data_IF_466761580395
#
_entry.id   IF_466761580395
#
_cell.length_a   1.000
_cell.length_b   1.000
_cell.length_c   1.000
_cell.angle_alpha   90.00
_cell.angle_beta   90.00
_cell.angle_gamma   90.00
#
_symmetry.space_group_name_H-M   'P 1'
#
loop_
_entity.id
_entity.type
_entity.pdbx_description
1 polymer ?
#
# COMPACT_ATOMS: atom_id res chain seq x y z
N UNK A 1 -1.83 14.53 -14.78
CA UNK A 1 -0.71 12.99 -15.19
C UNK A 1 -0.64 12.20 -14.14
N UNK A 2 0.50 12.33 -13.12
CA UNK A 2 0.55 11.67 -11.97
C UNK A 2 -0.55 10.27 -11.33
N UNK A 3 -1.86 11.12 -10.89
CA UNK A 3 -3.41 10.62 -10.81
C UNK A 3 -3.52 9.57 -11.79
N UNK A 4 -3.46 9.57 -13.15
CA UNK A 4 -3.92 8.69 -13.92
C UNK A 4 -2.79 7.21 -14.06
N UNK A 5 -1.48 7.47 -13.57
CA UNK A 5 -0.59 6.35 -13.26
C UNK A 5 -0.75 5.61 -12.18
N UNK A 6 -1.48 6.21 -11.36
CA UNK A 6 -1.90 5.67 -10.09
C UNK A 6 -3.10 4.84 -10.18
N UNK A 7 -3.98 5.60 -11.28
CA UNK A 7 -4.91 4.62 -11.89
C UNK A 7 -4.63 3.51 -12.45
N UNK A 8 -4.10 3.72 -13.48
CA UNK A 8 -3.82 2.18 -14.30
C UNK A 8 -2.41 1.48 -13.05
N UNK A 9 -1.92 1.95 -12.14
CA UNK A 9 -1.21 1.01 -11.37
C UNK A 9 -1.89 0.19 -10.63
N UNK A 10 -3.16 0.62 -10.10
CA UNK A 10 -4.68 0.51 -9.08
C UNK A 10 -5.14 -0.55 -9.89
N UNK A 11 -5.64 -0.19 -11.42
CA UNK A 11 -5.94 -1.10 -12.25
C UNK A 11 -5.80 -2.66 -12.52
N UNK A 12 -4.24 -2.67 -12.89
CA UNK A 12 -3.15 -3.74 -13.11
C UNK A 12 -2.56 -4.47 -11.54
N UNK A 13 -2.68 -3.99 -10.59
CA UNK A 13 -3.04 -4.50 -9.27
C UNK A 13 -4.46 -4.92 -9.34
N UNK A 14 -5.16 -4.55 -9.69
CA UNK A 14 -6.56 -5.21 -9.39
C UNK A 14 -6.76 -6.29 -10.74
N UNK A 15 -6.32 -6.48 -11.60
CA UNK A 15 -6.93 -7.55 -12.78
C UNK A 15 -5.71 -8.85 -12.61
N UNK A 16 -4.48 -8.52 -11.45
CA UNK A 16 -3.17 -9.84 -10.69
C UNK A 16 -3.58 -10.19 -9.85
N UNK A 17 -4.64 -9.43 -8.99
CA UNK A 17 -5.20 -10.08 -7.95
C UNK A 17 -6.31 -10.67 -7.96
N UNK A 18 -6.27 -11.67 -7.49
CA UNK A 18 -7.89 -12.72 -7.16
C UNK A 18 -8.56 -11.85 -6.19
N UNK A 19 -9.65 -12.65 -5.65
CA UNK A 19 -10.45 -12.20 -4.45
C UNK A 19 -9.65 -11.98 -3.00
N UNK A 20 -8.45 -11.81 -3.50
CA UNK A 20 -7.56 -11.29 -2.17
C UNK A 20 -7.18 -9.95 -1.90
N UNK A 21 -7.23 -9.65 -2.89
CA UNK A 21 -6.77 -8.04 -2.70
C UNK A 21 -8.32 -7.02 -1.89
N UNK A 22 -7.60 -6.21 -0.63
CA UNK A 22 -8.50 -5.94 0.02
C UNK A 22 -8.79 -4.28 0.13
N UNK A 23 -7.63 -3.70 -0.48
CA UNK A 23 -7.55 -1.97 -0.18
C UNK A 23 -6.47 -2.07 -1.31
N UNK A 24 -6.81 -0.73 -2.21
CA UNK A 24 -5.91 -0.10 -2.98
C UNK A 24 -5.65 1.49 -2.30
N UNK A 25 -4.59 2.00 -1.92
CA UNK A 25 -5.08 3.31 -1.79
C UNK A 25 -3.74 4.55 -2.07
N UNK A 26 -3.58 5.42 -2.59
CA UNK A 26 -2.59 6.40 -2.72
C UNK A 26 -2.20 7.03 -1.78
N UNK A 27 -1.57 7.17 -0.75
CA UNK A 27 -0.70 8.38 0.08
C UNK A 27 0.08 9.33 -0.24
N UNK A 28 -0.27 10.60 0.31
CA UNK A 28 1.21 11.67 0.80
C UNK A 28 1.21 11.93 1.74
N UNK A 29 2.08 12.84 2.19
CA UNK A 29 2.67 13.19 3.42
C UNK A 29 1.21 13.78 4.13
N UNK A 30 0.05 14.59 3.56
CA UNK A 30 -0.84 14.96 4.31
C UNK A 30 -2.24 13.99 4.00
N UNK A 31 -2.49 13.27 3.13
CA UNK A 31 -3.73 13.20 2.21
C UNK A 31 -3.58 11.46 1.88
N UNK A 32 -4.47 10.95 2.08
CA UNK A 32 -4.81 9.21 1.93
C UNK A 32 -6.08 9.92 0.62
N UNK A 33 -5.48 8.90 -0.66
CA UNK A 33 -6.84 8.39 -1.65
C UNK A 33 -7.09 7.22 -1.87
N UNK A 34 -8.62 6.44 -1.34
CA UNK A 34 -8.89 5.12 -1.56
C UNK A 34 -9.08 5.06 -2.78
N UNK A 35 -8.23 4.34 -3.32
CA UNK A 35 -8.78 3.89 -5.34
C UNK A 35 -9.34 2.74 -4.89
N UNK A 36 -9.58 1.90 -4.34
CA UNK A 36 -10.00 0.29 -4.32
C UNK A 36 -10.40 -0.02 -2.84
N UNK A 37 -11.70 -0.65 -2.20
CA UNK A 37 -11.47 -1.36 -1.63
C UNK A 37 -12.50 -2.51 -1.31
N UNK A 38 -12.89 -3.59 -0.94
CA UNK A 38 -13.82 -4.88 -0.68
C UNK A 38 -14.56 -4.22 0.21
N UNK A 39 -15.91 -3.97 0.06
CA UNK A 39 -16.84 -3.94 0.90
C UNK A 39 -16.65 -4.56 2.03
N UNK A 40 -16.31 -6.04 2.13
CA UNK A 40 -16.31 -7.11 3.01
C UNK A 40 -15.35 -6.53 4.26
N UNK A 41 -14.63 -5.89 3.96
CA UNK A 41 -13.83 -5.13 5.27
C UNK A 41 -13.92 -3.68 5.90
N UNK A 42 -14.95 -3.19 5.24
CA UNK A 42 -15.26 -1.73 5.76
C UNK A 42 -16.02 -2.43 6.80
N UNK A 43 -15.44 -1.99 8.10
CA UNK A 43 -15.27 -1.76 9.46
C UNK A 43 -15.03 -0.27 10.11
N UNK A 44 -15.19 0.09 11.37
CA UNK A 44 -15.03 0.68 12.04
C UNK A 44 -13.22 1.10 12.32
N UNK A 45 -12.72 0.31 12.25
CA UNK A 45 -11.07 0.08 12.69
C UNK A 45 -10.20 0.36 11.03
N UNK A 46 -10.77 0.41 9.87
CA UNK A 46 -10.22 0.71 8.79
C UNK A 46 -9.43 1.53 8.54
N UNK A 47 -10.16 2.69 8.32
CA UNK A 47 -9.09 4.39 8.74
C UNK A 47 -7.71 4.41 9.46
N UNK A 48 -8.44 3.87 10.90
CA UNK A 48 -7.15 3.86 11.49
C UNK A 48 -5.60 2.49 11.20
N UNK A 49 -6.48 1.58 10.62
CA UNK A 49 -5.45 0.72 9.85
C UNK A 49 -4.41 1.28 8.75
N UNK A 50 -5.41 1.92 7.62
CA UNK A 50 -4.88 2.61 6.74
C UNK A 50 -4.16 4.28 7.12
N UNK A 51 -4.57 4.48 8.31
CA UNK A 51 -3.04 5.60 8.10
C UNK A 51 -2.23 5.23 9.32
N UNK A 52 -2.30 3.60 10.17
CA UNK A 52 -0.88 3.03 10.55
C UNK A 52 0.24 2.48 9.13
N UNK A 53 -0.26 2.22 7.89
CA UNK A 53 0.07 2.11 6.66
C UNK A 53 0.68 3.02 6.05
N UNK A 54 0.30 3.79 5.80
CA UNK A 54 0.79 5.30 5.32
C UNK A 54 1.76 5.99 6.39
N UNK A 55 1.81 6.11 7.56
CA UNK A 55 2.73 6.21 8.58
C UNK A 55 3.86 5.59 8.35
N UNK A 56 3.91 4.11 8.98
CA UNK A 56 4.99 3.08 7.97
C UNK A 56 5.88 3.03 6.65
N UNK A 57 4.76 3.42 5.48
CA UNK A 57 5.35 3.97 4.34
C UNK A 57 6.42 5.23 4.06
N UNK A 58 5.62 6.17 5.41
CA UNK A 58 6.28 7.40 5.01
C UNK A 58 8.07 7.02 5.89
N UNK A 59 7.78 5.91 7.07
CA UNK A 59 9.13 5.84 7.68
C UNK A 59 9.95 4.84 6.94
N UNK A 60 9.41 3.97 6.37
CA UNK A 60 9.98 3.32 5.22
C UNK A 60 10.95 4.22 4.12
N UNK A 61 10.11 5.20 3.39
CA UNK A 61 11.18 6.12 2.22
C UNK A 61 12.37 6.92 2.71
N UNK A 62 11.64 7.39 4.19
CA UNK A 62 12.90 8.07 5.15
C UNK A 62 14.07 7.17 5.28
N UNK A 63 14.43 6.06 5.72
CA UNK A 63 14.99 4.58 5.55
C UNK A 63 15.77 4.86 4.79
N UNK A 64 14.67 4.07 3.22
CA UNK A 64 15.91 4.31 1.75
C UNK A 64 16.22 5.30 1.43
N UNK A 65 16.05 6.35 1.50
CA UNK A 65 16.25 7.98 1.32
C UNK A 65 17.41 7.77 1.47
N UNK A 66 18.15 7.54 2.73
CA UNK A 66 19.32 7.84 3.29
C UNK A 66 20.54 6.65 2.94
N UNK A 67 19.91 5.74 2.48
CA UNK A 67 20.58 4.62 1.32
C UNK A 67 20.74 5.65 0.24
N UNK A 68 21.77 5.55 -0.46
CA UNK A 68 21.67 6.66 -1.91
C UNK A 68 22.08 5.56 -2.88
N UNK A 69 21.26 4.99 -3.04
CA UNK A 69 20.93 4.23 -4.44
C UNK A 69 20.98 5.39 -5.31
N UNK A 70 21.95 5.79 -6.16
CA UNK A 70 20.97 6.42 -7.71
C UNK A 70 20.85 5.70 -8.57
N UNK A 71 19.58 5.38 -8.69
CA UNK A 71 18.88 4.48 -9.56
C UNK A 71 17.56 5.49 -10.17
N UNK A 72 18.57 6.16 -11.59
CA UNK A 72 17.48 7.05 -12.67
C UNK A 72 16.05 5.88 -12.70
N UNK A 73 15.12 6.88 -11.82
CA UNK A 73 13.47 6.62 -12.29
C UNK A 73 13.30 5.23 -11.99
N UNK A 74 13.44 4.36 -10.78
CA UNK A 74 12.80 3.32 -10.77
C UNK A 74 11.89 3.40 -9.48
N UNK A 75 10.32 3.38 -9.64
CA UNK A 75 9.76 3.19 -8.42
C UNK A 75 10.05 2.01 -7.32
N UNK A 76 10.54 2.15 -6.08
CA UNK A 76 11.08 1.45 -4.96
C UNK A 76 9.75 0.31 -4.40
N UNK A 77 9.99 -0.86 -4.58
CA UNK A 77 8.73 -1.88 -4.04
C UNK A 77 9.10 -2.63 -2.81
N UNK A 78 8.50 -2.53 -1.97
CA UNK A 78 8.71 -3.25 -0.49
C UNK A 78 7.45 -4.42 -0.55
N UNK A 79 7.56 -5.43 -0.10
CA UNK A 79 7.14 -6.38 0.49
C UNK A 79 6.81 -6.78 1.42
N UNK A 80 6.04 -6.68 2.26
CA UNK A 80 5.88 -7.19 3.76
C UNK A 80 4.89 -7.94 3.44
N UNK A 81 5.31 -9.34 4.15
CA UNK A 81 4.83 -10.74 4.44
C UNK A 81 4.31 -10.50 5.85
N UNK A 82 2.99 -10.92 6.14
CA UNK A 82 2.48 -11.19 7.13
C UNK A 82 2.10 -12.87 7.46
N UNK A 83 1.73 -13.05 8.36
CA UNK A 83 1.14 -14.34 8.77
C UNK A 83 -0.53 -14.99 7.95
N UNK A 84 -1.19 -13.80 7.56
CA UNK A 84 -2.56 -13.97 7.46
C UNK A 84 -2.16 -12.52 5.81
N UNK A 85 -1.65 -11.60 6.12
CA UNK A 85 -1.64 -10.62 4.69
C UNK A 85 0.00 -10.38 3.81
N UNK A 86 -0.41 -9.81 3.03
CA UNK A 86 0.49 -9.65 1.73
C UNK A 86 0.28 -7.93 2.23
N UNK A 87 1.68 -7.11 2.12
CA UNK A 87 1.32 -5.57 1.92
C UNK A 87 2.21 -5.40 1.02
N UNK A 88 2.17 -4.32 -0.18
CA UNK A 88 2.97 -4.34 -1.43
C UNK A 88 2.64 -2.45 -1.10
N UNK A 89 4.26 -1.66 -0.71
CA UNK A 89 3.93 -0.90 -0.66
C UNK A 89 4.94 -0.05 -2.32
N UNK A 90 4.42 0.43 -2.90
CA UNK A 90 4.93 0.91 -4.14
C UNK A 90 5.30 2.63 -3.73
N UNK A 91 6.66 2.80 -3.60
CA UNK A 91 7.29 4.25 -3.19
C UNK A 91 7.61 4.98 -4.14
N UNK A 92 6.48 5.98 -4.76
CA UNK A 92 6.97 7.10 -5.88
C UNK A 92 7.69 8.15 -5.60
N UNK A 93 8.12 8.22 -4.36
CA UNK A 93 9.61 9.20 -3.85
C UNK A 93 8.81 9.31 -2.05
N UNK A 94 9.61 10.26 -1.56
CA UNK A 94 9.96 9.95 -0.26
C UNK A 94 8.76 10.17 0.25
N UNK A 95 7.77 10.72 0.13
CA UNK A 95 6.45 11.38 1.07
C UNK A 95 5.10 10.57 0.09
N UNK A 96 5.54 10.19 -1.45
CA UNK A 96 3.91 9.75 -1.75
C UNK A 96 4.43 8.22 -2.37
N UNK A 97 3.04 7.51 -2.36
CA UNK A 97 3.44 6.80 -3.27
C UNK A 97 1.90 5.14 -3.55
N UNK A 98 2.02 4.43 -3.43
CA UNK A 98 0.49 3.08 -3.66
C UNK A 98 1.01 2.03 -2.16
N UNK A 99 -0.40 1.84 -1.16
CA UNK A 99 -0.36 0.75 -0.80
C UNK A 99 -1.20 -0.15 -1.33
N UNK A 100 -1.11 -1.93 -1.19
CA UNK A 100 -2.14 -2.79 -1.71
C UNK A 100 -2.18 -3.43 -0.52
N UNK A 101 -3.16 -4.13 -0.09
CA UNK A 101 -3.36 -4.65 1.07
C UNK A 101 -3.92 -6.66 0.33
N UNK A 102 -3.10 -7.75 0.21
CA UNK A 102 -3.88 -9.05 0.36
C UNK A 102 -3.75 -9.75 1.18
N UNK A 103 -4.75 -10.32 1.67
CA UNK A 103 -5.41 -11.62 2.37
C UNK A 103 -4.21 -12.85 2.01
N UNK A 104 -3.65 -13.45 2.64
CA UNK A 104 -2.64 -14.79 2.36
C UNK A 104 -3.55 -15.71 2.42
N UNK A 105 -4.61 -15.69 3.59
CA UNK A 105 -5.36 -16.81 4.19
C UNK A 105 -6.72 -16.39 3.82
N UNK A 106 -7.84 -17.45 3.86
CA UNK A 106 -9.03 -17.15 3.93
C UNK A 106 -9.41 -16.20 5.14
N UNK A 107 -8.68 -16.22 6.27
CA UNK A 107 -9.26 -15.40 6.70
C UNK A 107 -8.56 -13.98 6.41
N UNK A 108 -9.54 -12.68 7.07
CA UNK A 108 -8.87 -11.65 6.28
C UNK A 108 -7.94 -11.22 7.61
N UNK A 109 -7.23 -10.38 7.17
CA UNK A 109 -5.77 -9.65 8.06
C UNK A 109 -6.61 -8.99 9.35
N UNK A 110 -5.78 -9.45 10.37
CA UNK A 110 -6.52 -8.77 11.80
C UNK A 110 -4.96 -8.10 12.46
N UNK A 111 -4.13 -8.02 12.11
CA UNK A 111 -3.23 -7.40 12.66
C UNK A 111 -2.64 -7.67 13.91
N UNK A 112 -2.95 -8.36 14.31
CA UNK A 112 -2.53 -8.22 15.88
C UNK A 112 -0.94 -8.17 16.10
N UNK A 113 -0.09 -8.28 14.76
CA UNK A 113 1.25 -8.71 15.10
C UNK A 113 2.05 -7.38 14.15
N UNK A 114 1.71 -6.16 13.40
CA UNK A 114 2.58 -4.83 13.43
C UNK A 114 2.63 -4.23 14.15
#
# INVERSE_FOLDING_TARGET
MRNEIYREATKLIRSRSNDALRIVFRYTQDTIDIMYIDEQILNEDLLPRIERLRTRALEIAEMSAATTITAYGELETILATHDDAIILYLLAGDDEGIIATHDRTEAPFNNELL
#
